data_IF_389770510381
#
_entry.id   IF_389770510381
#
_cell.length_a   1.000
_cell.length_b   1.000
_cell.length_c   1.000
_cell.angle_alpha   90.00
_cell.angle_beta   90.00
_cell.angle_gamma   90.00
#
_symmetry.space_group_name_H-M   'P 1'
#
loop_
_entity.id
_entity.type
_entity.pdbx_description
1 polymer ?
#
# COMPACT_ATOMS: atom_id res chain seq x y z
N UNK A 1 -41.09 23.57 -2.91
CA UNK A 1 -40.54 22.84 -1.64
C UNK A 1 -39.43 22.14 -1.26
N UNK A 2 -38.56 23.11 -1.09
CA UNK A 2 -37.22 22.43 -1.05
C UNK A 2 -36.78 21.69 0.05
N UNK A 3 -36.79 20.05 0.26
CA UNK A 3 -36.75 19.01 1.04
C UNK A 3 -35.55 19.61 1.94
N UNK A 4 -35.72 20.09 3.49
CA UNK A 4 -34.44 19.93 3.94
C UNK A 4 -34.12 18.44 4.09
N UNK A 5 -32.64 18.91 3.65
CA UNK A 5 -31.31 17.44 3.93
C UNK A 5 -31.16 17.81 5.79
N UNK A 6 -31.61 16.02 5.88
CA UNK A 6 -31.31 15.92 7.30
C UNK A 6 -29.77 15.93 7.25
N UNK A 7 -29.42 16.69 8.27
CA UNK A 7 -27.75 16.24 8.57
C UNK A 7 -27.64 15.35 9.21
N UNK A 8 -27.22 14.08 8.78
CA UNK A 8 -26.85 12.46 9.35
C UNK A 8 -25.71 12.87 10.45
N UNK A 9 -25.99 12.88 11.40
CA UNK A 9 -24.43 12.47 12.54
C UNK A 9 -24.12 11.08 12.69
N UNK A 10 -23.58 10.75 11.31
CA UNK A 10 -22.75 9.26 11.53
C UNK A 10 -21.77 8.92 12.76
N UNK A 11 -21.76 8.11 13.14
CA UNK A 11 -19.76 7.72 13.95
C UNK A 11 -19.25 8.52 13.36
N UNK A 12 -18.29 9.34 14.85
CA UNK A 12 -16.80 10.19 14.42
C UNK A 12 -16.17 9.55 13.61
N UNK A 13 -15.66 9.70 12.21
CA UNK A 13 -14.67 9.82 11.12
C UNK A 13 -13.78 8.83 11.73
N UNK A 14 -13.27 7.74 11.26
CA UNK A 14 -12.17 7.13 11.62
C UNK A 14 -10.66 7.48 11.34
N UNK A 15 -9.99 8.46 11.95
CA UNK A 15 -8.43 8.36 11.71
C UNK A 15 -7.70 7.54 11.93
N UNK A 16 -6.62 7.39 10.80
CA UNK A 16 -5.33 6.76 11.17
C UNK A 16 -4.18 7.45 11.68
N UNK A 17 -3.62 6.80 12.67
CA UNK A 17 -2.50 7.83 13.12
C UNK A 17 -1.56 7.06 12.83
N UNK A 18 0.14 7.59 12.73
CA UNK A 18 1.19 6.42 12.64
C UNK A 18 0.68 5.29 11.70
N UNK A 19 -0.03 4.80 10.99
CA UNK A 19 -0.64 3.85 10.34
C UNK A 19 0.59 3.16 9.22
N UNK A 20 -0.39 2.22 8.98
CA UNK A 20 0.56 1.55 7.37
C UNK A 20 1.16 -0.18 8.41
N UNK A 21 0.39 -0.84 8.46
CA UNK A 21 1.22 -2.14 8.30
C UNK A 21 1.46 -3.23 7.07
N UNK A 22 2.63 -4.11 6.73
CA UNK A 22 2.78 -5.27 5.81
C UNK A 22 2.20 -6.75 6.65
N UNK A 23 2.51 -7.41 5.59
CA UNK A 23 2.06 -9.00 5.50
C UNK A 23 2.83 -9.66 4.90
N UNK A 24 4.15 -10.10 4.95
CA UNK A 24 4.51 -11.14 4.01
C UNK A 24 3.79 -12.40 3.89
N UNK A 25 3.11 -12.48 2.32
CA UNK A 25 2.18 -13.35 2.09
C UNK A 25 2.89 -14.93 1.82
N UNK A 26 4.03 -14.90 1.51
CA UNK A 26 4.95 -15.70 1.13
C UNK A 26 5.87 -16.48 2.14
N UNK A 27 5.04 -17.68 2.85
CA UNK A 27 5.56 -18.59 2.77
C UNK A 27 6.82 -18.42 3.44
N UNK A 28 7.56 -18.91 4.88
CA UNK A 28 8.72 -18.88 5.53
C UNK A 28 9.43 -20.27 4.51
N UNK A 29 8.82 -21.22 4.64
CA UNK A 29 9.42 -22.28 4.01
C UNK A 29 9.19 -22.28 2.43
N UNK A 30 9.28 -21.78 1.88
CA UNK A 30 8.77 -21.46 0.41
C UNK A 30 10.39 -20.00 0.27
N UNK A 31 10.04 -19.25 0.71
CA UNK A 31 11.21 -18.13 1.26
C UNK A 31 12.37 -18.99 1.19
N UNK A 32 13.05 -20.24 2.02
CA UNK A 32 13.98 -20.76 1.89
C UNK A 32 13.97 -21.39 0.90
N UNK A 33 13.56 -22.08 0.51
CA UNK A 33 13.26 -22.78 -0.50
C UNK A 33 14.07 -22.21 -1.95
N UNK A 34 13.58 -20.56 -2.16
CA UNK A 34 13.82 -19.90 -2.96
C UNK A 34 15.20 -19.78 -3.10
N UNK A 35 16.38 -20.13 -1.71
CA UNK A 35 17.63 -19.78 -2.14
C UNK A 35 18.03 -20.81 -2.68
N UNK A 36 17.84 -22.24 -2.61
CA UNK A 36 17.92 -23.33 -3.31
C UNK A 36 17.74 -23.57 -4.80
N UNK A 37 16.76 -22.79 -5.26
CA UNK A 37 16.51 -22.52 -6.78
C UNK A 37 17.80 -21.34 -7.45
N UNK A 38 18.15 -20.39 -6.39
CA UNK A 38 18.73 -19.60 -6.94
C UNK A 38 20.23 -19.94 -6.82
N UNK A 39 20.61 -20.65 -6.57
CA UNK A 39 22.22 -21.35 -5.89
C UNK A 39 21.93 -22.25 -7.53
N UNK A 40 20.86 -23.16 -7.26
CA UNK A 40 20.90 -23.81 -8.88
C UNK A 40 21.02 -23.10 -9.97
N UNK A 41 20.12 -22.11 -10.63
CA UNK A 41 20.16 -21.48 -11.56
C UNK A 41 22.00 -20.71 -11.64
N UNK A 42 22.61 -20.19 -10.82
CA UNK A 42 23.73 -19.33 -10.84
C UNK A 42 25.00 -20.37 -10.69
N UNK A 43 24.83 -21.76 -10.28
CA UNK A 43 25.44 -23.03 -11.03
C UNK A 43 25.69 -23.32 -12.39
N UNK A 44 24.49 -22.79 -13.18
CA UNK A 44 24.21 -22.99 -15.01
C UNK A 44 25.28 -22.14 -15.45
N UNK A 45 25.60 -21.05 -14.50
CA UNK A 45 26.07 -19.40 -15.43
C UNK A 45 27.88 -20.23 -15.63
N UNK A 46 28.23 -21.18 -14.83
CA UNK A 46 29.97 -21.57 -14.84
C UNK A 46 29.79 -23.11 -14.68
N UNK A 47 28.84 -23.84 -15.25
CA UNK A 47 28.72 -24.94 -14.97
C UNK A 47 29.03 -25.99 -13.80
N UNK A 48 28.82 -25.09 -12.37
CA UNK A 48 29.46 -25.63 -11.51
C UNK A 48 28.19 -26.43 -10.18
N UNK A 49 28.20 -27.76 -10.92
CA UNK A 49 27.24 -28.96 -11.01
C UNK A 49 27.73 -29.67 -9.65
N UNK A 50 28.67 -29.20 -8.80
CA UNK A 50 29.73 -30.02 -7.76
C UNK A 50 28.75 -29.98 -5.97
N UNK A 51 28.54 -30.92 -5.42
CA UNK A 51 28.16 -31.24 -4.62
C UNK A 51 26.68 -31.21 -4.45
N UNK A 52 25.77 -31.32 -3.54
CA UNK A 52 24.56 -30.97 -3.13
C UNK A 52 24.28 -29.63 -2.96
N UNK A 53 23.20 -29.28 -3.42
CA UNK A 53 22.71 -27.80 -3.27
C UNK A 53 21.48 -28.20 -1.82
N UNK A 54 22.40 -27.32 -0.91
CA UNK A 54 21.86 -27.39 0.89
C UNK A 54 21.23 -26.00 1.42
N UNK A 55 20.46 -25.91 2.21
CA UNK A 55 20.02 -24.22 2.98
C UNK A 55 21.42 -23.53 2.64
N UNK A 56 22.52 -23.90 3.73
CA UNK A 56 23.71 -23.90 4.30
C UNK A 56 24.52 -23.18 2.66
N UNK A 57 24.81 -24.52 1.41
CA UNK A 57 25.61 -24.23 0.58
C UNK A 57 25.13 -22.85 -0.27
N UNK A 58 23.30 -22.77 -0.06
CA UNK A 58 22.43 -21.53 -1.06
C UNK A 58 22.74 -19.98 -0.49
N UNK A 59 22.75 -20.21 1.03
CA UNK A 59 23.28 -18.86 1.93
C UNK A 59 23.86 -18.55 1.85
N UNK A 60 25.67 -19.59 1.63
CA UNK A 60 26.62 -18.89 1.11
C UNK A 60 26.92 -18.44 0.05
N UNK A 61 26.09 -18.93 -1.36
CA UNK A 61 26.39 -19.08 -3.06
C UNK A 61 25.50 -17.36 -2.72
N UNK A 62 24.21 -17.00 -2.41
CA UNK A 62 23.83 -15.90 -2.29
C UNK A 62 24.52 -15.00 -1.61
N UNK A 63 25.34 -15.36 -0.51
CA UNK A 63 26.37 -13.75 -0.06
C UNK A 63 27.50 -13.63 -0.76
N UNK A 64 27.64 -14.30 -1.32
CA UNK A 64 29.40 -14.70 -2.56
C UNK A 64 28.53 -14.29 -3.52
N UNK A 65 27.34 -14.10 -4.01
CA UNK A 65 27.34 -13.20 -5.29
C UNK A 65 26.70 -11.95 -5.27
N UNK A 66 26.22 -11.65 -4.16
CA UNK A 66 26.01 -10.42 -3.97
C UNK A 66 27.34 -9.37 -3.09
N UNK A 67 28.42 -10.07 -2.48
CA UNK A 67 29.62 -9.89 -2.19
C UNK A 67 30.65 -8.84 -3.21
N UNK A 68 30.23 -10.03 -4.71
CA UNK A 68 31.17 -9.20 -5.92
C UNK A 68 31.35 -7.91 -6.40
N UNK A 69 31.95 -7.23 -6.58
CA UNK A 69 31.56 -6.11 -7.40
C UNK A 69 32.06 -5.68 -8.76
N UNK A 70 30.89 -5.68 -9.54
CA UNK A 70 29.45 -5.47 -9.19
C UNK A 70 28.49 -6.45 -8.77
N UNK A 71 27.61 -6.66 -7.80
CA UNK A 71 27.47 -7.65 -7.47
C UNK A 71 26.32 -8.47 -8.34
N UNK A 72 26.49 -9.63 -8.68
CA UNK A 72 25.23 -10.36 -9.56
C UNK A 72 24.70 -10.58 -9.56
N UNK A 73 23.71 -9.32 -9.46
CA UNK A 73 22.13 -9.63 -8.73
C UNK A 73 21.09 -9.92 -9.90
N UNK A 74 21.37 -11.01 -11.35
CA UNK A 74 20.60 -11.55 -12.16
C UNK A 74 20.22 -12.36 -11.15
N UNK A 75 20.70 -13.09 -10.86
CA UNK A 75 20.87 -14.79 -10.15
C UNK A 75 19.75 -14.50 -9.03
N UNK A 76 19.06 -13.66 -8.53
CA UNK A 76 18.77 -13.62 -7.35
C UNK A 76 17.02 -13.04 -7.79
N UNK A 77 17.43 -12.62 -9.38
CA UNK A 77 15.53 -12.24 -10.05
C UNK A 77 15.33 -13.86 -10.06
N UNK A 78 15.55 -15.02 -9.73
CA UNK A 78 14.66 -16.49 -9.69
C UNK A 78 13.97 -16.60 -8.42
N UNK A 79 14.47 -15.72 -6.97
CA UNK A 79 13.19 -15.76 -6.35
C UNK A 79 12.45 -14.16 -6.36
N UNK A 80 11.31 -14.57 -5.48
CA UNK A 80 10.17 -13.19 -5.17
C UNK A 80 9.78 -13.18 -3.75
N UNK A 81 9.34 -12.54 -3.46
CA UNK A 81 8.23 -12.52 -2.88
C UNK A 81 6.91 -11.64 -3.19
N UNK A 82 5.65 -11.76 -1.77
CA UNK A 82 4.71 -11.35 -2.44
C UNK A 82 4.19 -10.66 -0.48
N UNK A 83 3.86 -9.35 -0.71
CA UNK A 83 3.66 -8.93 0.43
C UNK A 83 1.95 -7.87 0.55
N UNK A 84 1.77 -8.07 1.42
CA UNK A 84 0.87 -7.43 1.44
C UNK A 84 0.40 -6.29 2.19
N UNK A 85 0.15 -5.11 1.48
CA UNK A 85 0.30 -3.52 2.70
C UNK A 85 -1.09 -2.90 3.43
N UNK A 86 -1.51 -3.13 4.47
CA UNK A 86 -2.61 -2.28 4.82
C UNK A 86 -2.66 -1.41 5.40
N UNK A 87 -3.83 -0.78 5.45
CA UNK A 87 -3.76 0.65 6.53
C UNK A 87 -2.76 1.86 5.70
N UNK A 88 -2.39 1.64 4.57
CA UNK A 88 -1.66 2.86 4.27
C UNK A 88 -3.05 3.60 3.00
N UNK A 89 -2.31 4.54 3.24
CA UNK A 89 -2.96 5.96 1.94
C UNK A 89 -3.15 5.05 0.39
N UNK A 90 -3.93 6.03 -0.24
CA UNK A 90 -4.08 5.67 -1.57
C UNK A 90 -2.67 6.38 -2.04
N UNK A 91 -1.97 7.35 -1.30
CA UNK A 91 -0.67 8.17 -1.52
C UNK A 91 0.28 7.64 -1.92
N UNK A 92 0.67 6.56 -0.86
CA UNK A 92 1.41 5.49 -0.44
C UNK A 92 1.47 4.14 -1.92
N UNK A 93 -0.01 3.67 -2.43
CA UNK A 93 -0.40 2.96 -2.97
C UNK A 93 0.47 3.27 -4.50
N UNK A 94 0.16 4.82 -4.47
CA UNK A 94 0.76 6.03 -6.21
C UNK A 94 2.55 5.62 -6.27
N UNK A 95 2.82 5.88 -5.18
CA UNK A 95 4.14 5.80 -5.21
C UNK A 95 4.64 4.34 -5.52
N UNK A 96 4.40 3.14 -4.69
CA UNK A 96 4.33 1.57 -4.97
C UNK A 96 3.70 1.21 -6.45
N UNK A 97 3.24 1.27 -7.42
CA UNK A 97 2.79 1.19 -7.99
C UNK A 97 3.65 1.67 -9.54
N UNK A 98 4.29 2.94 -9.33
CA UNK A 98 5.79 3.14 -10.04
C UNK A 98 6.75 1.69 -10.22
N UNK A 99 7.24 1.53 -9.59
CA UNK A 99 7.92 0.24 -9.45
C UNK A 99 7.20 -1.01 -10.51
N UNK A 100 7.66 -0.95 -12.26
CA UNK A 100 7.15 -1.60 -13.02
C UNK A 100 7.25 -2.84 -13.41
N UNK A 101 8.64 -3.44 -12.86
CA UNK A 101 8.80 -5.25 -12.26
C UNK A 101 8.51 -5.47 -11.27
N UNK A 102 6.98 -6.01 -11.50
CA UNK A 102 6.21 -6.44 -10.16
C UNK A 102 5.02 -6.18 -10.48
N UNK A 103 4.27 -7.16 -9.80
CA UNK A 103 2.45 -7.75 -10.05
C UNK A 103 1.45 -6.97 -8.49
N UNK A 104 0.56 -6.54 -9.18
CA UNK A 104 -0.04 -5.50 -7.96
C UNK A 104 -1.49 -6.00 -8.04
N UNK A 105 -2.39 -6.52 -6.77
CA UNK A 105 -3.65 -6.55 -6.84
C UNK A 105 -3.98 -5.58 -5.74
N UNK A 106 -4.39 -4.37 -5.87
CA UNK A 106 -4.60 -3.70 -5.05
C UNK A 106 -6.67 -3.28 -4.52
N UNK A 107 -6.93 -2.83 -3.63
CA UNK A 107 -8.20 -2.00 -2.88
C UNK A 107 -9.24 -1.65 -4.25
N UNK A 108 -10.15 -1.64 -4.62
CA UNK A 108 -10.88 -1.29 -5.97
C UNK A 108 -11.78 0.03 -4.98
N UNK A 109 -11.65 0.91 -5.00
CA UNK A 109 -12.53 2.16 -4.90
C UNK A 109 -14.06 2.17 -5.51
N UNK A 110 -13.94 1.29 -6.70
CA UNK A 110 -15.35 0.83 -7.62
C UNK A 110 -16.23 0.21 -6.66
N UNK A 111 -15.82 -1.28 -6.45
CA UNK A 111 -16.52 -2.30 -5.93
C UNK A 111 -16.20 -2.31 -4.33
N UNK A 112 -15.35 -1.99 -3.60
CA UNK A 112 -15.40 -1.92 -1.98
C UNK A 112 -16.12 -0.91 -2.45
N UNK A 113 -17.16 -1.17 -2.12
CA UNK A 113 -18.68 -0.19 -1.18
C UNK A 113 -18.58 -0.39 0.31
N UNK A 114 -18.19 0.23 1.02
CA UNK A 114 -17.85 0.34 2.23
C UNK A 114 -19.41 0.28 2.82
N UNK A 115 -20.51 0.34 2.07
CA UNK A 115 -21.66 0.94 2.73
C UNK A 115 -22.54 -0.50 1.81
N UNK A 116 -22.11 -0.94 1.31
CA UNK A 116 -22.65 -2.28 0.53
C UNK A 116 -22.34 -3.21 1.42
N UNK A 117 -24.06 -4.09 1.93
CA UNK A 117 -23.86 -5.49 2.54
C UNK A 117 -25.33 -5.95 2.07
N UNK A 118 -24.70 -7.26 1.92
CA UNK A 118 -26.27 -8.10 1.18
C UNK A 118 -26.88 -8.09 0.05
N UNK A 119 -26.54 -7.06 -0.50
CA UNK A 119 -26.54 -6.39 -1.91
C UNK A 119 -27.44 -5.09 -1.82
N UNK A 120 -27.51 -4.52 -0.71
CA UNK A 120 -28.22 -3.06 -0.62
C UNK A 120 -27.00 -2.01 -0.41
N UNK A 121 -27.33 -1.01 -0.35
CA UNK A 121 -26.36 0.29 -0.21
C UNK A 121 -27.17 1.21 0.98
N UNK A 122 -26.57 0.76 2.22
CA UNK A 122 -26.13 1.42 3.35
C UNK A 122 -25.66 2.89 3.15
N UNK A 123 -26.03 3.59 2.82
CA UNK A 123 -25.00 5.31 2.73
C UNK A 123 -24.63 5.85 4.44
N UNK A 124 -25.49 5.44 5.50
CA UNK A 124 -25.11 5.80 6.68
C UNK A 124 -23.50 5.21 7.17
N UNK A 125 -23.46 4.22 6.64
CA UNK A 125 -22.53 3.22 6.93
C UNK A 125 -21.31 3.44 6.70
N UNK A 126 -21.34 3.94 5.55
CA UNK A 126 -20.04 5.27 4.66
C UNK A 126 -19.09 5.33 5.51
N UNK A 127 -17.88 4.82 5.69
CA UNK A 127 -16.83 5.78 6.54
C UNK A 127 -15.86 6.19 5.85
N UNK A 128 -15.47 7.10 5.35
CA UNK A 128 -13.66 7.09 5.03
C UNK A 128 -12.61 6.93 5.92
N UNK A 129 -11.81 6.32 5.79
CA UNK A 129 -10.91 5.98 6.94
C UNK A 129 -9.52 6.75 5.88
N UNK A 130 -8.92 7.46 6.94
CA UNK A 130 -7.88 8.60 6.31
C UNK A 130 -6.67 8.60 7.19
N UNK A 131 -5.45 8.37 6.32
CA UNK A 131 -3.94 8.67 6.93
C UNK A 131 -3.73 9.83 7.35
N UNK A 132 -3.80 9.98 8.39
CA UNK A 132 -3.06 11.50 9.06
C UNK A 132 -1.79 11.86 9.02
N UNK A 133 -1.32 12.84 7.82
CA UNK A 133 0.45 13.34 7.90
C UNK A 133 0.71 13.43 9.49
N UNK A 134 2.04 12.71 9.73
CA UNK A 134 2.44 13.43 11.21
C UNK A 134 3.22 14.23 11.56
N UNK A 135 3.23 15.48 10.41
CA UNK A 135 3.69 16.58 10.15
C UNK A 135 3.34 17.75 11.28
N UNK A 136 1.69 17.43 11.03
CA UNK A 136 1.17 18.38 12.01
C UNK A 136 -0.32 17.80 13.10
N UNK A 137 -0.64 18.61 14.19
CA UNK A 137 -1.13 18.08 15.02
C UNK A 137 -3.01 18.29 14.25
N UNK A 138 -3.74 17.65 14.78
CA UNK A 138 -5.02 18.03 13.99
C UNK A 138 -5.51 19.14 14.69
N UNK A 139 -5.06 20.23 14.76
CA UNK A 139 -5.65 21.58 15.15
C UNK A 139 -6.05 22.75 14.06
N UNK A 140 -7.30 23.33 14.20
CA UNK A 140 -8.00 24.05 13.81
C UNK A 140 -7.17 25.36 12.65
N UNK A 141 -6.64 25.20 11.72
CA UNK A 141 -6.63 26.44 10.33
C UNK A 141 -7.53 27.08 9.72
N UNK A 142 -7.26 28.69 9.59
CA UNK A 142 -8.08 29.43 8.92
C UNK A 142 -7.95 29.06 7.48
N UNK A 143 -9.36 29.07 6.94
CA UNK A 143 -9.91 28.95 5.97
C UNK A 143 -9.79 30.23 4.92
N UNK A 144 -9.94 30.48 3.73
CA UNK A 144 -9.53 31.45 2.95
C UNK A 144 -11.46 31.96 3.17
N UNK A 145 -12.39 31.69 3.38
CA UNK A 145 -13.36 31.82 3.80
C UNK A 145 -13.72 32.12 5.34
N UNK A 146 -12.98 32.87 6.08
CA UNK A 146 -12.83 32.95 7.13
C UNK A 146 -13.33 31.96 8.74
N UNK A 147 -13.98 30.63 7.94
CA UNK A 147 -14.19 29.48 8.87
C UNK A 147 -12.46 28.93 9.68
N UNK A 148 -12.66 28.33 10.58
CA UNK A 148 -11.47 27.33 11.40
C UNK A 148 -12.25 26.35 11.06
N UNK A 149 -11.11 25.06 10.47
CA UNK A 149 -11.51 24.40 10.44
C UNK A 149 -10.38 22.91 10.42
N UNK A 150 -10.53 21.83 12.00
CA UNK A 150 -9.31 20.85 11.14
C UNK A 150 -9.29 20.23 10.36
N UNK A 151 -8.11 19.62 9.74
CA UNK A 151 -7.98 18.44 9.12
C UNK A 151 -9.06 17.55 9.17
N UNK A 152 -9.08 16.90 10.18
CA UNK A 152 -10.56 15.79 10.29
C UNK A 152 -11.48 16.24 10.27
N UNK A 153 -11.82 17.51 10.29
CA UNK A 153 -13.16 18.22 10.02
C UNK A 153 -13.27 18.33 8.17
N UNK A 154 -12.09 19.17 7.75
CA UNK A 154 -12.13 18.82 6.46
C UNK A 154 -12.50 17.34 5.69
N UNK A 155 -11.91 16.40 5.95
CA UNK A 155 -12.31 14.95 5.56
C UNK A 155 -13.79 14.63 6.01
N UNK A 156 -14.23 15.04 7.24
CA UNK A 156 -15.62 14.30 7.34
C UNK A 156 -16.61 15.48 6.45
N UNK A 157 -16.36 16.98 5.91
CA UNK A 157 -17.02 17.16 4.65
C UNK A 157 -16.91 16.46 3.62
N UNK A 158 -15.33 16.10 3.22
CA UNK A 158 -15.49 15.37 1.65
C UNK A 158 -16.26 14.00 2.11
N UNK A 159 -16.60 13.33 3.03
CA UNK A 159 -17.01 12.45 3.65
C UNK A 159 -18.81 12.22 3.34
N UNK A 160 -19.28 13.47 3.95
CA UNK A 160 -20.44 14.11 3.90
C UNK A 160 -20.80 14.40 2.22
N UNK A 161 -19.90 15.28 1.34
CA UNK A 161 -19.98 15.41 -0.19
C UNK A 161 -20.53 14.16 -0.87
N UNK A 162 -19.76 13.06 -0.17
CA UNK A 162 -19.61 12.05 -1.16
C UNK A 162 -20.81 11.56 -0.68
N UNK A 163 -21.45 11.30 0.63
CA UNK A 163 -22.87 10.82 0.48
C UNK A 163 -23.91 11.49 -0.41
N UNK A 164 -23.97 12.36 -0.23
CA UNK A 164 -24.86 13.55 -0.89
C UNK A 164 -24.86 13.15 -2.22
N UNK A 165 -23.42 12.86 -3.39
CA UNK A 165 -23.61 12.49 -4.47
C UNK A 165 -24.12 11.08 -4.75
N UNK A 166 -23.78 10.22 -3.76
CA UNK A 166 -24.47 8.89 -3.91
C UNK A 166 -25.84 8.69 -3.03
N UNK A 167 -26.30 9.85 -3.20
CA UNK A 167 -27.59 10.08 -2.77
C UNK A 167 -28.99 10.17 -3.73
N UNK A 168 -28.07 11.51 -4.60
CA UNK A 168 -28.35 11.34 -5.96
C UNK A 168 -28.11 10.70 -6.98
N UNK A 169 -27.68 9.96 -6.93
CA UNK A 169 -27.70 8.57 -8.07
C UNK A 169 -26.29 8.70 -9.00
N UNK A 170 -25.24 9.23 -7.91
CA UNK A 170 -24.07 9.43 -8.55
C UNK A 170 -23.31 7.90 -8.33
N UNK A 171 -22.45 7.43 -9.51
CA UNK A 171 -21.85 5.99 -9.69
C UNK A 171 -20.56 5.77 -8.28
N UNK A 172 -20.60 4.65 -7.72
CA UNK A 172 -19.27 4.68 -7.13
C UNK A 172 -18.10 4.63 -7.62
N UNK A 173 -17.95 4.83 -8.64
CA UNK A 173 -16.73 5.32 -9.56
C UNK A 173 -16.50 6.30 -10.13
N UNK A 174 -17.63 7.00 -9.96
CA UNK A 174 -17.57 8.61 -10.24
C UNK A 174 -17.31 9.67 -9.22
N UNK A 175 -18.14 9.47 -8.24
CA UNK A 175 -18.02 10.25 -6.61
C UNK A 175 -16.87 9.84 -5.92
N UNK A 176 -16.38 8.55 -5.93
CA UNK A 176 -14.96 8.66 -5.76
C UNK A 176 -13.73 9.66 -6.36
N UNK A 177 -13.78 10.26 -7.13
CA UNK A 177 -13.23 11.35 -7.72
C UNK A 177 -13.07 12.10 -6.68
N UNK A 178 -13.96 12.58 -5.70
CA UNK A 178 -14.11 13.49 -4.51
C UNK A 178 -13.15 13.32 -3.28
N UNK A 179 -12.88 12.15 -3.25
CA UNK A 179 -12.24 11.36 -2.26
C UNK A 179 -10.79 11.44 -2.07
N UNK A 180 -9.91 11.93 -1.14
CA UNK A 180 -8.65 12.37 -0.88
C UNK A 180 -7.85 11.02 -1.08
N UNK A 181 -6.97 11.71 -1.31
CA UNK A 181 -5.00 10.94 -1.56
C UNK A 181 -5.06 10.24 -0.29
N UNK A 182 -5.19 10.95 0.81
CA UNK A 182 -5.02 10.19 2.32
C UNK A 182 -5.72 9.37 2.54
N UNK A 183 -7.38 8.73 1.55
CA UNK A 183 -7.94 7.62 1.72
C UNK A 183 -6.97 6.00 1.88
N UNK A 184 -7.61 5.14 3.49
CA UNK A 184 -6.93 4.31 3.58
C UNK A 184 -7.72 3.45 2.02
N UNK A 185 -6.14 2.69 1.75
CA UNK A 185 -6.12 1.77 0.90
C UNK A 185 -5.28 0.39 1.34
N UNK A 186 -5.54 -0.59 1.04
CA UNK A 186 -4.83 -2.02 0.83
C UNK A 186 -3.89 -2.27 -0.64
N UNK A 187 -2.88 -2.76 -0.84
CA UNK A 187 -2.56 -3.19 -1.89
C UNK A 187 -1.33 -4.65 -1.69
N UNK A 188 -1.85 -5.65 -2.44
CA UNK A 188 -0.63 -6.52 -2.79
C UNK A 188 0.75 -6.32 -3.44
N UNK A 189 1.44 -6.67 -3.43
CA UNK A 189 2.63 -6.35 -4.44
C UNK A 189 3.45 -7.93 -4.83
N UNK A 190 3.51 -8.09 -5.41
CA UNK A 190 5.07 -9.05 -6.25
C UNK A 190 5.86 -8.41 -6.44
N UNK A 191 6.95 -8.92 -5.97
CA UNK A 191 8.07 -8.84 -7.26
C UNK A 191 9.45 -9.73 -6.69
N UNK A 192 10.92 -10.18 -7.72
CA UNK A 192 11.45 -10.73 -7.34
C UNK A 192 12.61 -9.76 -6.67
N UNK A 193 13.41 -10.70 -5.86
CA UNK A 193 14.36 -10.26 -4.96
C UNK A 193 15.33 -9.01 -5.38
N UNK A 194 15.53 -9.05 -6.87
CA UNK A 194 16.70 -8.18 -7.18
C UNK A 194 15.55 -6.73 -6.85
N UNK A 195 14.76 -6.45 -7.62
CA UNK A 195 13.68 -6.07 -7.62
C UNK A 195 13.17 -5.58 -6.80
N UNK A 196 13.02 -5.92 -5.42
CA UNK A 196 12.91 -5.68 -3.74
C UNK A 196 14.26 -5.36 -3.55
N UNK A 197 15.12 -5.10 -3.77
CA UNK A 197 16.13 -4.29 -2.99
C UNK A 197 16.37 -3.06 -3.68
N UNK A 198 16.20 -3.00 -4.95
CA UNK A 198 15.85 -1.69 -5.40
C UNK A 198 14.90 -0.95 -4.61
N UNK A 199 13.29 -1.58 -4.92
CA UNK A 199 12.60 -0.68 -3.64
C UNK A 199 13.14 -0.04 -2.39
N UNK A 200 13.13 -1.24 -1.56
CA UNK A 200 14.13 -0.92 -0.35
C UNK A 200 14.55 0.59 -0.55
N UNK A 201 16.27 0.43 -1.45
CA UNK A 201 16.83 1.22 -2.28
C UNK A 201 16.17 2.90 -2.01
N UNK A 202 15.34 3.14 -3.04
CA UNK A 202 14.77 4.03 -3.19
C UNK A 202 13.32 4.50 -2.30
N UNK A 203 12.54 3.56 -1.47
CA UNK A 203 11.44 3.72 -0.76
C UNK A 203 11.91 4.07 0.35
N UNK A 204 12.99 3.32 1.17
CA UNK A 204 13.37 3.62 2.47
C UNK A 204 14.36 4.73 2.50
N UNK A 205 14.52 5.72 1.54
CA UNK A 205 15.64 6.23 1.56
C UNK A 205 15.41 8.05 1.96
N UNK A 206 16.22 8.53 2.51
CA UNK A 206 15.97 10.18 3.50
C UNK A 206 14.85 11.49 2.58
N UNK A 207 14.59 11.38 1.28
CA UNK A 207 14.02 11.84 0.55
C UNK A 207 12.90 11.38 0.15
N UNK A 208 12.41 9.95 0.51
CA UNK A 208 11.21 9.48 0.03
C UNK A 208 9.85 9.63 1.34
N UNK A 209 9.08 9.63 0.40
CA UNK A 209 7.56 10.17 1.34
C UNK A 209 7.62 9.34 2.91
N UNK A 210 7.53 10.17 3.89
CA UNK A 210 7.36 9.59 5.10
C UNK A 210 6.46 8.35 5.58
N UNK A 211 5.24 8.33 4.58
CA UNK A 211 4.56 6.85 4.85
C UNK A 211 5.34 5.84 4.45
N UNK A 212 5.68 5.82 3.41
CA UNK A 212 6.47 4.58 2.70
C UNK A 212 7.64 4.15 2.97
N UNK A 213 8.36 5.11 3.54
CA UNK A 213 9.36 4.90 4.44
C UNK A 213 8.91 4.22 5.66
N UNK A 214 8.20 4.76 6.70
CA UNK A 214 7.78 4.18 7.87
C UNK A 214 7.65 2.28 7.14
N UNK A 215 6.42 2.14 6.44
CA UNK A 215 5.99 1.31 6.25
C UNK A 215 6.80 0.33 5.43
N UNK A 216 7.94 0.47 5.15
CA UNK A 216 9.28 -0.45 4.73
C UNK A 216 10.23 -0.23 5.28
N UNK A 217 10.74 0.70 5.92
CA UNK A 217 11.85 1.17 6.94
C UNK A 217 12.22 0.56 8.02
#
# INVERSE_FOLDING_TARGET
MIGQVALFQGDKMKILRDAGSFEILTPEATLRQQLLIIEQAGRTCYQSFRGEVTQKSAEKFVRMILSRNPPHESVIEHGWMTVRFAECSRGFTHELVRHRLASFSQESTRYVDYARRGGKVDLKRFQVQFVMPPHRRDEPVPRDDGRMMTPTQMVEEMERSYRALRAVGWSPQDARQFLPIGQKAEIVMSANFREWRHIFRMRTAKDAHWEIRRVMG
#
